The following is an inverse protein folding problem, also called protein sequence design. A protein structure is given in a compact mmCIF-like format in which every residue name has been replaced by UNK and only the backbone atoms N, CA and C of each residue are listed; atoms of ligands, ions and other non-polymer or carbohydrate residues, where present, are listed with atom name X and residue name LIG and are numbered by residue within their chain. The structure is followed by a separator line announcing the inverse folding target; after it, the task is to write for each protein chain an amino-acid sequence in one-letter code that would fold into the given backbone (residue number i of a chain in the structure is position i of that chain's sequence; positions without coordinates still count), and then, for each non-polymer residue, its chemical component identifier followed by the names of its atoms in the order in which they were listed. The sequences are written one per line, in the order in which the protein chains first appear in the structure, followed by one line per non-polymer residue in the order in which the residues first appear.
data_IF_370845183502
#
_entry.id   IF_370845183502
#
_cell.length_a   1.000
_cell.length_b   1.000
_cell.length_c   1.000
_cell.angle_alpha   90.00
_cell.angle_beta   90.00
_cell.angle_gamma   90.00
#
_symmetry.space_group_name_H-M   'P 1'
#
loop_
_entity.id
_entity.type
_entity.pdbx_description
1 polymer ?
#
# COMPACT_ATOMS: atom_id res chain seq x y z
N UNK A 1 -57.84 80.90 7.88
CA UNK A 1 -56.61 81.62 8.35
C UNK A 1 -55.64 79.84 9.19
N UNK A 2 -54.75 79.80 8.53
CA UNK A 2 -54.34 78.69 9.51
C UNK A 2 -53.42 79.50 10.73
N UNK A 3 -53.68 79.60 11.82
CA UNK A 3 -53.16 79.89 13.09
C UNK A 3 -51.96 78.82 13.70
N UNK A 4 -50.55 78.83 12.81
CA UNK A 4 -49.96 78.18 12.62
C UNK A 4 -49.59 78.69 14.23
N UNK A 5 -49.43 77.80 15.20
CA UNK A 5 -49.37 78.02 16.68
C UNK A 5 -47.99 77.44 16.86
N UNK A 6 -46.81 78.11 17.19
CA UNK A 6 -45.52 78.08 17.15
C UNK A 6 -44.91 77.32 18.15
N UNK A 7 -45.88 76.93 19.13
CA UNK A 7 -45.30 76.44 20.63
C UNK A 7 -46.21 75.05 20.80
N UNK A 8 -46.85 74.80 19.51
CA UNK A 8 -48.04 73.06 19.47
C UNK A 8 -47.14 72.54 18.64
N UNK A 9 -46.29 73.45 17.53
CA UNK A 9 -45.65 72.61 16.45
C UNK A 9 -44.24 72.18 17.35
N UNK A 10 -43.40 73.15 18.08
CA UNK A 10 -42.52 72.64 18.61
C UNK A 10 -42.66 71.64 20.03
N UNK A 11 -43.62 71.39 20.42
CA UNK A 11 -44.36 70.81 21.62
C UNK A 11 -44.16 69.11 20.64
N UNK A 12 -45.21 69.19 19.84
CA UNK A 12 -44.92 67.59 18.98
C UNK A 12 -44.16 67.26 17.97
N UNK A 13 -42.44 68.63 17.68
CA UNK A 13 -41.25 68.38 17.48
C UNK A 13 -40.85 67.17 18.65
N UNK A 14 -40.71 67.81 20.02
CA UNK A 14 -40.38 67.52 20.90
C UNK A 14 -40.54 65.72 21.17
N UNK A 15 -41.94 65.69 20.93
CA UNK A 15 -42.74 64.34 21.25
C UNK A 15 -42.27 63.68 20.16
N UNK A 16 -42.22 63.58 19.10
CA UNK A 16 -41.86 62.87 17.75
C UNK A 16 -40.24 62.67 18.14
N UNK A 17 -39.72 63.45 18.29
CA UNK A 17 -37.86 63.36 18.38
C UNK A 17 -37.57 62.34 19.65
N UNK A 18 -38.80 62.79 20.82
CA UNK A 18 -38.66 61.35 21.84
C UNK A 18 -39.20 60.29 21.73
N UNK A 19 -39.91 60.00 20.38
CA UNK A 19 -40.40 58.79 20.58
C UNK A 19 -39.67 57.93 19.35
N UNK A 20 -39.41 58.94 18.39
CA UNK A 20 -38.14 58.17 17.56
C UNK A 20 -36.69 57.91 18.33
N UNK A 21 -36.59 58.56 19.53
CA UNK A 21 -35.37 57.99 19.82
C UNK A 21 -35.40 56.79 20.88
N UNK A 22 -36.78 56.56 21.70
CA UNK A 22 -37.42 55.24 22.25
C UNK A 22 -37.43 54.30 21.65
N UNK A 23 -38.00 54.74 19.68
CA UNK A 23 -37.98 53.63 18.97
C UNK A 23 -36.51 53.09 18.64
N UNK A 24 -36.11 53.85 18.51
CA UNK A 24 -34.33 53.59 18.09
C UNK A 24 -33.50 52.45 18.83
N UNK A 25 -33.95 53.00 20.34
CA UNK A 25 -33.08 51.80 20.95
C UNK A 25 -33.95 50.47 20.98
N UNK A 26 -35.33 50.74 21.43
CA UNK A 26 -36.26 49.40 21.59
C UNK A 26 -36.47 48.62 20.29
N UNK A 27 -36.53 49.10 19.34
CA UNK A 27 -36.92 48.25 17.79
C UNK A 27 -36.18 48.38 16.84
N UNK A 28 -35.26 49.43 16.42
CA UNK A 28 -34.46 49.58 15.29
C UNK A 28 -33.09 49.13 15.46
N UNK A 29 -32.58 49.28 16.84
CA UNK A 29 -31.35 48.49 17.04
C UNK A 29 -31.48 46.83 17.05
N UNK A 30 -32.05 46.35 18.01
CA UNK A 30 -32.21 44.54 18.29
C UNK A 30 -33.19 44.54 16.64
N UNK A 31 -33.52 44.49 15.78
CA UNK A 31 -34.35 44.28 14.23
C UNK A 31 -32.48 44.23 13.64
N UNK A 32 -32.03 45.21 13.69
CA UNK A 32 -30.63 45.69 12.52
C UNK A 32 -30.02 44.42 12.93
N UNK A 33 -29.73 44.43 14.38
CA UNK A 33 -28.63 43.23 15.02
C UNK A 33 -28.90 41.88 14.43
N UNK A 34 -30.48 41.76 15.03
CA UNK A 34 -30.90 40.19 14.30
C UNK A 34 -30.87 39.77 12.49
N UNK A 35 -30.57 41.07 11.95
CA UNK A 35 -30.09 41.21 10.70
C UNK A 35 -28.78 40.96 10.35
N UNK A 36 -28.10 41.05 10.79
CA UNK A 36 -26.41 41.29 10.70
C UNK A 36 -26.38 39.55 11.21
N UNK A 37 -26.52 39.29 12.54
CA UNK A 37 -26.24 38.21 12.90
C UNK A 37 -26.92 36.80 12.07
N UNK A 38 -27.92 36.97 11.12
CA UNK A 38 -28.86 36.07 10.08
C UNK A 38 -27.62 36.12 8.98
N UNK A 39 -27.19 37.27 8.49
CA UNK A 39 -25.72 37.31 7.56
C UNK A 39 -24.84 36.82 7.82
N UNK A 40 -24.45 37.02 8.77
CA UNK A 40 -23.16 37.13 9.61
C UNK A 40 -23.20 35.10 9.55
N UNK A 41 -23.80 34.77 10.00
CA UNK A 41 -24.35 32.68 10.02
C UNK A 41 -24.42 32.60 8.67
N UNK A 42 -24.96 32.61 8.07
CA UNK A 42 -25.35 32.06 6.70
C UNK A 42 -23.89 32.42 5.39
N UNK A 43 -23.27 33.42 6.07
CA UNK A 43 -21.86 33.70 5.51
C UNK A 43 -20.69 32.78 6.32
N UNK A 44 -20.54 32.16 7.67
CA UNK A 44 -20.02 30.98 8.42
C UNK A 44 -20.13 30.10 7.73
N UNK A 45 -21.68 29.72 7.42
CA UNK A 45 -22.48 28.08 7.26
C UNK A 45 -21.76 27.87 6.08
N UNK A 46 -22.11 29.23 5.03
CA UNK A 46 -21.19 28.90 3.27
C UNK A 46 -19.56 28.76 3.41
N UNK A 47 -19.34 29.72 4.39
CA UNK A 47 -17.57 29.44 3.94
C UNK A 47 -17.13 27.73 5.14
N UNK A 48 -17.92 27.36 5.96
CA UNK A 48 -17.67 26.23 6.06
C UNK A 48 -17.94 25.36 5.64
N UNK A 49 -18.93 25.29 5.09
CA UNK A 49 -19.48 24.23 3.81
C UNK A 49 -18.52 24.46 2.46
N UNK A 50 -17.43 25.20 2.33
CA UNK A 50 -17.05 25.17 1.41
C UNK A 50 -15.69 24.89 2.01
N UNK A 51 -14.98 24.78 2.88
CA UNK A 51 -13.71 24.48 3.57
C UNK A 51 -13.80 22.64 3.82
N UNK A 52 -15.05 22.63 4.32
CA UNK A 52 -15.44 21.17 4.49
C UNK A 52 -15.19 20.47 3.42
N UNK A 53 -15.66 20.64 2.30
CA UNK A 53 -15.95 20.55 0.70
C UNK A 53 -14.43 20.34 0.33
N UNK A 54 -13.68 21.13 -0.04
CA UNK A 54 -11.99 21.59 0.13
C UNK A 54 -11.75 20.27 0.74
N UNK A 55 -11.64 20.32 2.29
CA UNK A 55 -11.14 19.24 2.72
C UNK A 55 -11.03 17.73 2.26
N UNK A 56 -12.60 17.72 2.15
CA UNK A 56 -12.79 16.32 1.82
C UNK A 56 -12.00 15.80 0.35
N UNK A 57 -12.31 16.72 -0.21
CA UNK A 57 -11.82 16.64 -1.67
C UNK A 57 -10.17 16.02 -1.25
N UNK A 58 -9.37 17.37 -1.08
CA UNK A 58 -7.69 17.37 -0.03
C UNK A 58 -7.50 16.00 0.14
N UNK A 59 -8.69 15.35 1.08
CA UNK A 59 -8.09 13.62 1.95
C UNK A 59 -8.49 12.77 0.78
N UNK A 60 -9.76 12.77 -0.29
CA UNK A 60 -9.80 11.97 -0.87
C UNK A 60 -8.56 11.89 -2.59
N UNK A 61 -8.62 13.19 -2.28
CA UNK A 61 -6.81 12.88 -3.25
C UNK A 61 -5.73 12.49 -3.29
N UNK A 62 -5.66 12.82 -1.58
CA UNK A 62 -4.34 11.93 -0.81
C UNK A 62 -4.91 10.55 -0.81
N UNK A 63 -5.52 10.40 -0.58
CA UNK A 63 -6.20 8.92 -0.29
C UNK A 63 -5.63 8.09 -1.84
N UNK A 64 -6.08 8.60 -2.73
CA UNK A 64 -6.04 7.72 -4.20
C UNK A 64 -4.61 7.68 -4.31
N UNK A 65 -3.88 9.07 -3.79
CA UNK A 65 -2.30 8.84 -4.13
C UNK A 65 -1.68 7.79 -3.30
N UNK A 66 -2.06 7.82 -2.06
CA UNK A 66 -1.02 6.77 -1.27
C UNK A 66 -2.11 5.06 -1.77
N UNK A 67 -2.77 4.79 -2.44
CA UNK A 67 -3.36 3.76 -2.92
C UNK A 67 -2.66 3.63 -4.39
N UNK A 68 -2.29 4.43 -5.23
CA UNK A 68 -1.82 3.97 -5.95
C UNK A 68 -0.36 3.92 -6.11
N UNK A 69 0.48 4.55 -5.31
CA UNK A 69 1.94 4.58 -4.68
C UNK A 69 2.19 2.99 -4.02
N UNK A 70 0.86 2.82 -2.67
CA UNK A 70 0.70 1.15 -2.62
C UNK A 70 0.93 0.31 -3.52
N UNK A 71 0.44 0.32 -4.50
CA UNK A 71 0.03 -0.37 -5.52
C UNK A 71 1.10 -0.72 -6.64
N UNK A 72 1.91 0.72 -7.15
CA UNK A 72 3.00 0.18 -7.74
C UNK A 72 4.19 -0.20 -6.62
N UNK A 73 4.04 0.04 -5.57
CA UNK A 73 5.31 -0.70 -4.52
C UNK A 73 4.72 -2.31 -4.23
N UNK A 74 3.84 -2.51 -4.09
CA UNK A 74 3.59 -3.91 -4.10
C UNK A 74 3.46 -5.06 -5.37
N UNK A 75 3.28 -4.23 -7.05
CA UNK A 75 4.09 -4.66 -7.98
C UNK A 75 5.54 -4.92 -8.19
N UNK A 76 6.26 -3.82 -7.63
CA UNK A 76 7.70 -3.90 -7.39
C UNK A 76 8.56 -5.05 -6.29
N UNK A 77 7.64 -5.40 -4.85
CA UNK A 77 7.68 -6.42 -4.05
C UNK A 77 7.49 -7.75 -5.08
N UNK A 78 6.49 -7.63 -5.36
CA UNK A 78 5.71 -9.18 -6.61
C UNK A 78 6.97 -9.24 -7.49
N UNK A 79 7.24 -8.63 -8.54
CA UNK A 79 8.46 -8.54 -9.60
C UNK A 79 9.93 -9.19 -8.92
N UNK A 80 10.19 -8.02 -8.33
CA UNK A 80 11.52 -8.78 -7.55
C UNK A 80 11.37 -10.15 -6.55
N UNK A 81 9.83 -10.38 -5.63
CA UNK A 81 9.98 -11.93 -5.29
C UNK A 81 10.01 -12.80 -6.40
N UNK A 82 9.80 -13.26 -7.32
CA UNK A 82 9.49 -13.77 -8.42
C UNK A 82 10.87 -13.67 -9.08
N UNK A 83 11.31 -12.46 -9.87
CA UNK A 83 12.73 -12.57 -10.00
C UNK A 83 14.17 -13.33 -9.27
N UNK A 84 13.68 -13.01 -8.04
CA UNK A 84 15.00 -13.73 -6.98
C UNK A 84 14.53 -15.13 -6.75
N UNK A 85 13.15 -15.68 -6.98
CA UNK A 85 12.62 -16.86 -7.03
C UNK A 85 13.41 -18.04 -8.54
N UNK A 86 13.24 -17.26 -9.57
CA UNK A 86 13.59 -17.67 -10.61
C UNK A 86 15.17 -18.01 -10.68
N UNK A 87 15.85 -16.80 -9.98
CA UNK A 87 17.29 -16.67 -9.88
C UNK A 87 17.62 -17.69 -8.78
N UNK A 88 17.22 -18.29 -7.73
CA UNK A 88 17.60 -19.16 -6.85
C UNK A 88 17.36 -20.73 -7.68
N UNK A 89 15.98 -20.87 -8.30
CA UNK A 89 15.81 -21.78 -9.06
C UNK A 89 16.65 -22.23 -9.95
N UNK A 90 17.45 -21.22 -11.22
CA UNK A 90 18.21 -21.53 -11.67
C UNK A 90 19.69 -22.05 -11.24
N UNK A 91 19.66 -20.93 -9.71
CA UNK A 91 21.30 -21.48 -9.61
C UNK A 91 20.98 -22.91 -8.71
N UNK A 92 20.09 -23.16 -7.78
CA UNK A 92 19.58 -24.77 -7.69
C UNK A 92 20.19 -25.74 -8.56
N UNK A 93 19.34 -25.70 -9.62
CA UNK A 93 19.49 -26.33 -10.90
C UNK A 93 20.62 -26.79 -11.14
N UNK A 94 21.60 -25.17 -11.93
CA UNK A 94 22.68 -25.57 -11.72
C UNK A 94 23.61 -26.32 -10.89
N UNK A 95 23.49 -26.07 -9.51
CA UNK A 95 23.97 -26.79 -8.21
C UNK A 95 24.19 -28.19 -8.50
N UNK A 96 23.02 -28.95 -8.99
CA UNK A 96 22.55 -30.34 -8.71
C UNK A 96 22.83 -30.91 -9.87
N UNK A 97 22.93 -30.30 -11.17
CA UNK A 97 23.74 -30.51 -12.29
C UNK A 97 25.35 -31.08 -11.95
N UNK A 98 25.22 -29.50 -11.81
CA UNK A 98 27.11 -29.77 -11.19
C UNK A 98 27.25 -30.62 -10.45
N UNK A 99 27.43 -30.90 -9.13
CA UNK A 99 27.00 -32.55 -8.38
C UNK A 99 26.74 -33.25 -8.74
N UNK A 100 25.69 -33.48 -9.75
CA UNK A 100 25.30 -35.06 -10.68
C UNK A 100 26.50 -35.41 -11.20
N UNK A 101 26.79 -34.28 -12.66
CA UNK A 101 28.28 -34.50 -13.05
C UNK A 101 29.70 -35.04 -12.32
N UNK A 102 29.53 -34.42 -10.69
CA UNK A 102 31.19 -34.78 -10.27
C UNK A 102 30.59 -35.96 -9.80
N UNK A 103 29.03 -36.30 -9.02
CA UNK A 103 28.81 -37.65 -8.88
C UNK A 103 29.21 -39.13 -10.23
N UNK A 104 28.58 -38.70 -11.84
CA UNK A 104 28.90 -39.68 -12.21
C UNK A 104 30.13 -39.62 -12.61
N UNK A 105 31.09 -38.75 -12.99
CA UNK A 105 32.84 -39.06 -12.55
C UNK A 105 33.13 -39.75 -11.44
N UNK A 106 32.79 -39.62 -10.56
CA UNK A 106 33.22 -40.41 -9.10
C UNK A 106 32.22 -41.63 -9.45
N UNK A 107 31.94 -42.32 -10.14
CA UNK A 107 30.85 -43.50 -10.16
C UNK A 107 31.45 -44.46 -11.35
N UNK A 108 31.98 -43.31 -12.53
CA UNK A 108 32.82 -43.95 -13.47
C UNK A 108 34.15 -44.85 -13.26
N UNK A 109 35.23 -43.37 -12.55
CA UNK A 109 36.13 -44.23 -12.03
C UNK A 109 36.21 -45.52 -10.80
N UNK A 110 34.76 -45.56 -9.88
CA UNK A 110 34.69 -46.84 -9.30
C UNK A 110 34.66 -47.56 -9.93
N UNK A 111 33.68 -47.63 -10.93
CA UNK A 111 33.46 -48.38 -11.69
C UNK A 111 34.37 -49.17 -12.37
N UNK A 112 35.43 -48.64 -12.74
CA UNK A 112 37.05 -49.33 -13.43
C UNK A 112 37.81 -49.45 -12.59
N UNK A 113 37.56 -49.20 -11.41
CA UNK A 113 38.51 -49.69 -10.25
C UNK A 113 38.09 -51.58 -9.80
N UNK A 114 37.15 -51.42 -9.78
CA UNK A 114 35.91 -52.67 -9.58
C UNK A 114 35.98 -53.38 -10.80
N UNK A 115 36.29 -52.97 -12.19
CA UNK A 115 36.38 -53.99 -13.10
C UNK A 115 37.56 -54.24 -12.95
N UNK A 116 38.81 -53.78 -12.60
CA UNK A 116 40.29 -54.18 -12.29
C UNK A 116 40.00 -55.08 -10.92
N UNK A 117 39.66 -54.84 -10.00
CA UNK A 117 39.43 -55.86 -8.89
C UNK A 117 39.22 -56.99 -8.99
N UNK A 118 38.11 -57.24 -9.88
CA UNK A 118 37.12 -58.39 -10.54
C UNK A 118 38.28 -59.63 -11.14
N UNK A 119 38.55 -58.69 -12.52
CA UNK A 119 39.56 -59.29 -13.11
C UNK A 119 41.24 -59.83 -12.59
N UNK A 120 41.42 -59.09 -11.50
CA UNK A 120 42.76 -59.74 -10.74
C UNK A 120 42.07 -60.84 -9.77
N UNK A 121 40.84 -60.73 -9.17
CA UNK A 121 40.08 -61.96 -8.84
C UNK A 121 39.90 -63.07 -9.17
N UNK A 122 39.08 -62.79 -10.66
CA UNK A 122 38.90 -63.94 -11.49
C UNK A 122 40.04 -64.84 -12.23
N UNK A 123 41.37 -63.54 -12.28
CA UNK A 123 42.71 -64.65 -12.53
C UNK A 123 43.79 -65.27 -11.48
N UNK A 124 43.03 -65.31 -10.18
CA UNK A 124 43.83 -65.63 -8.83
C UNK A 124 43.16 -66.87 -9.02
N UNK A 125 41.46 -66.88 -9.09
CA UNK A 125 40.79 -67.84 -8.89
C UNK A 125 40.88 -68.95 -9.74
N UNK A 126 41.17 -68.50 -11.03
CA UNK A 126 41.09 -69.64 -12.10
C UNK A 126 42.34 -70.67 -11.96
N UNK A 127 43.51 -70.79 -11.11
CA UNK A 127 43.96 -71.72 -11.24
C UNK A 127 43.01 -73.31 -10.19
N UNK A 128 42.43 -72.48 -8.90
CA UNK A 128 41.44 -73.57 -8.70
C UNK A 128 40.44 -73.34 -9.28
N UNK A 129 39.61 -72.96 -9.97
CA UNK A 129 38.72 -73.81 -11.17
C UNK A 129 39.50 -74.49 -12.03
N UNK A 130 40.18 -74.09 -13.02
CA UNK A 130 41.54 -75.72 -13.71
C UNK A 130 41.23 -77.02 -12.38
N UNK A 131 42.27 -76.57 -11.65
CA UNK A 131 41.71 -77.85 -10.74
C UNK A 131 40.29 -78.88 -10.41
N UNK A 132 39.45 -78.20 -10.37
CA UNK A 132 38.80 -78.86 -10.05
C UNK A 132 37.94 -79.24 -11.40
N UNK A 133 38.09 -78.62 -12.33
CA UNK A 133 37.83 -79.54 -14.17
C UNK A 133 38.38 -80.15 -13.95
N UNK A 134 39.96 -80.20 -13.64
CA UNK A 134 40.63 -81.52 -13.87
C UNK A 134 40.40 -82.89 -12.93
N UNK A 135 39.92 -82.53 -11.37
CA UNK A 135 39.61 -83.51 -10.93
C UNK A 135 38.36 -84.36 -11.18
N UNK A 136 37.24 -83.55 -11.59
CA UNK A 136 36.11 -83.97 -12.51
C UNK A 136 36.04 -84.75 -13.99
N UNK A 137 37.22 -84.45 -14.76
CA UNK A 137 37.67 -84.94 -16.01
C UNK A 137 38.04 -86.52 -15.55
N UNK A 138 39.28 -86.49 -14.36
CA UNK A 138 39.65 -87.79 -13.88
C UNK A 138 38.82 -88.50 -13.16
N UNK A 139 37.70 -88.59 -13.28
CA UNK A 139 36.74 -89.58 -12.45
C UNK A 139 36.02 -89.27 -13.75
#
# INVERSE_FOLDING_TARGET
MLDINLGLLLFVAVLFLALVYILNNMLYKPLLAFMDRRDETIHKDMEASKEMGDEVSEALGKAHEIISEAKGEAHKIRESAVAQAKEKAAKMIASVQAELEAQYASFLDKLAAERVELKKSIAAKLPEYQRKIQAKLKQ
#
